data_IF_381567525438
#
_entry.id   IF_381567525438
#
_cell.length_a   1.000
_cell.length_b   1.000
_cell.length_c   1.000
_cell.angle_alpha   90.00
_cell.angle_beta   90.00
_cell.angle_gamma   90.00
#
_symmetry.space_group_name_H-M   'P 1'
#
loop_
_entity.id
_entity.type
_entity.pdbx_description
1 polymer ?
#
# COMPACT_ATOMS: atom_id res chain seq x y z
N UNK A 1 10.71 45.56 -13.17
CA UNK A 1 10.71 45.10 -12.19
C UNK A 1 9.46 44.16 -11.19
N UNK A 2 8.23 43.97 -11.67
CA UNK A 2 7.53 43.32 -11.54
C UNK A 2 7.48 41.36 -11.98
N UNK A 3 7.85 41.54 -13.25
CA UNK A 3 7.71 40.12 -13.90
C UNK A 3 8.98 39.34 -13.39
N UNK A 4 10.02 39.91 -13.36
CA UNK A 4 11.30 38.91 -13.01
C UNK A 4 10.85 38.31 -11.48
N UNK A 5 10.05 39.03 -10.39
CA UNK A 5 9.73 38.86 -9.31
C UNK A 5 9.01 37.43 -9.41
N UNK A 6 7.94 37.56 -10.28
CA UNK A 6 6.71 36.51 -10.57
C UNK A 6 7.42 35.32 -10.72
N UNK A 7 8.58 35.29 -11.92
CA UNK A 7 9.04 34.41 -12.51
C UNK A 7 10.09 33.28 -11.50
N UNK A 8 10.71 34.27 -10.48
CA UNK A 8 11.50 33.89 -9.57
C UNK A 8 10.84 32.98 -8.61
N UNK A 9 9.65 33.57 -8.27
CA UNK A 9 8.77 32.83 -7.19
C UNK A 9 7.96 31.56 -7.62
N UNK A 10 7.66 31.54 -9.37
CA UNK A 10 7.41 30.23 -9.58
C UNK A 10 8.25 29.23 -9.74
N UNK A 11 9.70 29.25 -10.01
CA UNK A 11 10.55 28.44 -10.23
C UNK A 11 10.96 28.15 -9.09
N UNK A 12 11.00 29.26 -7.55
CA UNK A 12 11.41 28.10 -6.96
C UNK A 12 9.86 27.14 -6.21
N UNK A 13 9.08 27.80 -6.46
CA UNK A 13 7.77 26.94 -6.00
C UNK A 13 7.99 25.52 -7.17
N UNK A 14 8.44 25.36 -7.85
CA UNK A 14 8.53 24.37 -8.88
C UNK A 14 9.09 23.25 -7.98
N UNK A 15 10.68 24.11 -8.08
CA UNK A 15 11.92 23.36 -7.02
C UNK A 15 11.67 22.92 -6.10
N UNK A 16 10.17 23.09 -5.24
CA UNK A 16 9.53 23.00 -3.71
C UNK A 16 9.14 21.89 -3.89
N UNK A 17 8.16 21.57 -4.86
CA UNK A 17 7.49 20.40 -5.46
C UNK A 17 8.41 19.18 -5.56
N UNK A 18 9.52 18.99 -6.17
CA UNK A 18 10.54 18.24 -6.82
C UNK A 18 11.32 17.35 -5.13
N UNK A 19 11.07 18.14 -4.31
CA UNK A 19 12.13 17.86 -3.13
C UNK A 19 11.18 17.62 -2.07
N UNK A 20 10.20 17.49 -2.24
CA UNK A 20 9.25 17.07 -1.38
C UNK A 20 9.61 15.42 -0.88
N UNK A 21 10.14 15.30 0.06
CA UNK A 21 10.14 13.81 0.17
C UNK A 21 8.85 13.09 0.21
N UNK A 22 8.76 11.93 -0.93
CA UNK A 22 7.18 11.22 -0.68
C UNK A 22 7.14 11.27 0.32
N UNK A 23 5.79 11.48 0.90
CA UNK A 23 4.93 11.76 2.17
C UNK A 23 4.60 10.13 2.60
N UNK A 24 5.28 8.73 1.79
CA UNK A 24 5.11 7.81 1.95
C UNK A 24 5.74 7.16 2.84
N UNK A 25 6.58 7.62 3.88
CA UNK A 25 8.11 6.80 4.39
C UNK A 25 7.90 7.42 6.21
N UNK A 26 6.69 7.26 6.83
CA UNK A 26 6.75 7.99 8.16
C UNK A 26 6.26 6.54 8.97
N UNK A 27 7.09 6.28 10.07
CA UNK A 27 6.95 5.55 10.78
C UNK A 27 5.60 5.65 11.39
N UNK A 28 4.80 4.63 11.86
CA UNK A 28 3.21 4.70 12.77
C UNK A 28 2.18 4.96 11.09
N UNK A 29 2.60 5.14 10.00
CA UNK A 29 1.72 4.84 9.01
C UNK A 29 1.85 3.96 8.68
N UNK A 30 0.22 3.05 8.27
CA UNK A 30 -0.38 2.17 7.95
C UNK A 30 -0.01 1.01 8.75
N UNK A 31 1.15 0.97 10.03
CA UNK A 31 1.46 -0.27 10.96
C UNK A 31 -0.25 -0.63 11.03
N UNK A 32 -1.45 -0.48 11.50
CA UNK A 32 -2.49 -1.02 12.67
C UNK A 32 -3.70 -0.80 11.54
N UNK A 33 -4.23 -1.55 11.93
CA UNK A 33 -6.25 -1.41 11.01
C UNK A 33 -7.33 0.05 11.52
N UNK A 34 -6.30 0.48 12.83
CA UNK A 34 -7.12 2.50 12.64
C UNK A 34 -6.21 3.22 11.90
N UNK A 35 -4.59 3.43 11.76
CA UNK A 35 -3.68 3.61 11.03
C UNK A 35 -3.98 3.34 9.40
N UNK A 36 -4.10 2.65 8.88
CA UNK A 36 -4.52 1.83 7.66
C UNK A 36 -4.80 2.65 6.26
N UNK A 37 -4.07 2.78 5.65
CA UNK A 37 -3.82 3.59 4.47
C UNK A 37 -5.08 3.32 3.59
N UNK A 38 -6.36 4.05 3.53
CA UNK A 38 -7.81 4.21 2.77
C UNK A 38 -7.26 4.52 1.26
N UNK A 39 -7.79 2.69 0.96
CA UNK A 39 -7.72 3.12 -0.95
C UNK A 39 -9.53 2.91 -1.45
N UNK A 40 -9.44 4.28 -1.99
CA UNK A 40 -10.50 4.24 -2.73
C UNK A 40 -10.92 3.37 -3.99
N UNK A 41 -12.44 3.09 -3.64
CA UNK A 41 -13.02 2.27 -4.96
C UNK A 41 -12.66 2.81 -6.67
N UNK A 42 -12.66 1.25 -7.79
CA UNK A 42 -12.86 2.25 -8.91
C UNK A 42 -11.46 2.90 -9.33
N UNK A 43 -10.50 2.45 -8.83
CA UNK A 43 -9.13 3.69 -9.30
C UNK A 43 -8.05 2.33 -9.40
N UNK A 44 -6.86 2.80 -9.87
CA UNK A 44 -5.72 1.52 -9.39
C UNK A 44 -4.47 2.85 -8.35
N UNK A 45 -4.14 2.15 -7.25
CA UNK A 45 -3.51 3.25 -6.46
C UNK A 45 -2.10 2.42 -6.33
N UNK A 46 -1.20 3.37 -6.30
CA UNK A 46 0.06 2.62 -6.44
C UNK A 46 0.36 3.33 -4.87
N UNK A 47 1.38 2.54 -3.96
CA UNK A 47 1.84 3.13 -2.56
C UNK A 47 3.04 2.50 -2.88
N UNK A 48 4.03 3.14 -2.38
CA UNK A 48 5.39 3.20 -1.65
C UNK A 48 5.68 3.09 -0.43
N UNK A 49 6.25 1.80 0.29
CA UNK A 49 6.41 2.25 1.70
C UNK A 49 7.75 1.32 2.15
N UNK A 50 8.46 1.09 3.37
CA UNK A 50 9.28 0.44 3.99
C UNK A 50 8.80 -0.24 4.95
N UNK A 51 9.65 -1.60 5.31
CA UNK A 51 9.14 -1.91 6.37
C UNK A 51 10.74 -1.62 7.81
N UNK A 52 9.98 -1.09 9.11
CA UNK A 52 11.11 -0.31 9.69
C UNK A 52 11.90 -1.45 10.36
N UNK A 53 10.91 -2.38 11.16
CA UNK A 53 11.16 -3.46 12.19
C UNK A 53 10.57 -4.50 11.95
N UNK A 54 10.84 -6.11 12.65
CA UNK A 54 9.92 -6.88 12.36
C UNK A 54 8.65 -6.76 12.98
N UNK A 55 8.49 -6.04 13.64
CA UNK A 55 6.53 -5.57 13.85
C UNK A 55 5.96 -4.39 13.31
N UNK A 56 6.56 -4.28 12.28
CA UNK A 56 6.21 -3.38 11.19
C UNK A 56 5.06 -4.16 10.10
N UNK A 57 3.83 -3.34 10.01
CA UNK A 57 2.79 -4.01 9.61
C UNK A 57 2.38 -3.02 8.53
N UNK A 58 2.59 -2.83 7.02
CA UNK A 58 1.63 -2.41 6.07
C UNK A 58 0.56 -2.59 5.95
N UNK A 59 -0.70 -1.66 6.51
CA UNK A 59 -2.22 -2.15 6.07
C UNK A 59 -2.93 -1.25 5.48
N UNK A 60 -3.43 -1.55 4.11
CA UNK A 60 -4.16 -0.55 3.16
C UNK A 60 -5.63 -1.33 2.88
N UNK A 61 -6.69 -0.18 3.47
CA UNK A 61 -8.03 -0.67 3.56
C UNK A 61 -8.91 -0.52 2.58
N UNK A 62 -9.65 -1.38 1.90
CA UNK A 62 -10.85 -1.19 0.70
C UNK A 62 -12.09 -1.88 1.39
N UNK A 63 -12.81 -0.22 1.05
CA UNK A 63 -13.72 -0.58 1.71
C UNK A 63 -15.50 -0.41 0.58
N UNK A 64 -16.00 -1.72 0.34
CA UNK A 64 -17.36 -1.52 -0.52
C UNK A 64 -18.25 -1.29 -0.30
N UNK A 65 -18.11 0.42 -0.53
CA UNK A 65 -19.57 1.09 -0.04
C UNK A 65 -20.36 1.54 -1.75
N UNK A 66 -20.14 0.77 -2.24
CA UNK A 66 -20.80 0.89 -3.96
C UNK A 66 -21.96 -0.46 -3.72
N UNK A 67 -23.18 -0.03 -4.65
CA UNK A 67 -24.19 -1.59 -5.18
C UNK A 67 -23.21 -2.14 -5.73
N UNK A 68 -23.29 -3.67 -5.48
CA UNK A 68 -22.72 -4.71 -6.23
C UNK A 68 -21.80 -5.36 -5.91
N UNK A 69 -20.68 -6.36 -6.18
CA UNK A 69 -19.88 -7.02 -5.36
C UNK A 69 -18.55 -6.50 -6.64
N UNK A 70 -17.41 -5.83 -5.75
CA UNK A 70 -16.13 -5.38 -6.51
C UNK A 70 -15.10 -6.27 -6.19
N UNK A 71 -14.33 -6.66 -7.34
CA UNK A 71 -12.94 -7.33 -7.01
C UNK A 71 -11.75 -6.31 -6.58
N UNK A 72 -10.77 -6.76 -5.75
CA UNK A 72 -9.71 -6.41 -5.14
C UNK A 72 -8.90 -6.66 -5.65
N UNK A 73 -7.76 -6.44 -6.17
CA UNK A 73 -6.79 -7.38 -6.61
C UNK A 73 -5.03 -6.43 -5.84
N UNK A 74 -4.23 -7.11 -5.46
CA UNK A 74 -2.88 -6.96 -4.91
C UNK A 74 -2.05 -6.88 -5.62
N UNK A 75 -0.70 -5.90 -6.15
CA UNK A 75 1.05 -6.84 -7.07
C UNK A 75 1.33 -5.91 -6.14
N UNK A 76 2.32 -6.86 -5.26
CA UNK A 76 3.49 -6.26 -4.79
C UNK A 76 4.56 -7.05 -4.82
N UNK A 77 5.65 -6.01 -5.32
CA UNK A 77 7.22 -6.04 -5.89
C UNK A 77 8.03 -5.42 -4.54
N UNK A 78 8.51 -6.27 -4.60
CA UNK A 78 9.79 -6.45 -3.08
C UNK A 78 10.68 -5.30 -3.38
N UNK A 79 11.24 -4.71 -2.93
CA UNK A 79 12.28 -3.75 -2.97
C UNK A 79 14.16 -4.01 -3.10
N UNK A 80 13.95 -5.81 -3.12
CA UNK A 80 15.48 -6.05 -3.99
C UNK A 80 15.12 -7.92 -4.00
N UNK A 81 15.77 -8.40 -4.19
CA UNK A 81 15.83 -9.73 -4.92
C UNK A 81 16.01 -10.98 -3.85
N UNK A 82 16.11 -10.37 -2.79
CA UNK A 82 16.62 -11.27 -2.07
C UNK A 82 15.58 -11.67 -0.79
N UNK A 83 14.50 -10.45 -1.20
CA UNK A 83 13.21 -10.53 0.16
C UNK A 83 12.22 -11.82 0.24
N UNK A 84 11.76 -12.00 1.35
CA UNK A 84 10.81 -12.50 1.59
C UNK A 84 9.80 -12.01 2.45
N UNK A 85 8.44 -11.43 1.76
CA UNK A 85 7.74 -10.76 2.34
C UNK A 85 6.72 -11.24 1.60
N UNK A 86 5.24 -11.63 3.12
CA UNK A 86 4.03 -11.94 2.44
C UNK A 86 3.38 -10.68 2.10
N UNK A 87 2.15 -11.02 0.81
CA UNK A 87 1.28 -10.76 0.97
C UNK A 87 0.17 -11.01 1.50
N UNK A 88 -0.91 -10.58 2.14
CA UNK A 88 -2.59 -11.15 2.74
C UNK A 88 -3.30 -9.99 2.46
N UNK A 89 -4.36 -10.83 2.30
CA UNK A 89 -5.65 -10.10 2.31
C UNK A 89 -6.48 -10.68 3.57
N UNK A 90 -7.02 -9.83 4.36
CA UNK A 90 -7.93 -9.72 5.52
C UNK A 90 -8.82 -9.63 4.91
N UNK A 91 -10.03 -10.06 5.08
CA UNK A 91 -11.41 -9.84 4.25
C UNK A 91 -12.69 -9.93 5.36
N UNK A 92 -13.41 -8.93 5.90
CA UNK A 92 -14.48 -9.32 6.67
C UNK A 92 -15.16 -8.85 6.05
N UNK A 93 -16.77 -10.14 6.11
CA UNK A 93 -17.77 -10.84 5.63
C UNK A 93 -19.32 -9.45 6.74
N UNK A 94 -20.10 -9.66 5.53
CA UNK A 94 -21.28 -9.06 6.57
C UNK A 94 -21.96 -9.60 7.80
N UNK A 95 -21.83 -11.29 7.40
CA UNK A 95 -21.88 -11.84 8.46
C UNK A 95 -21.32 -12.05 9.68
N UNK A 96 -20.06 -11.07 9.60
CA UNK A 96 -19.05 -11.50 11.14
C UNK A 96 -17.73 -12.28 10.30
N UNK A 97 -18.14 -13.03 9.40
CA UNK A 97 -17.08 -14.13 9.41
C UNK A 97 -15.45 -13.37 8.60
N UNK A 98 -14.83 -13.10 9.36
CA UNK A 98 -13.21 -13.07 8.76
C UNK A 98 -12.50 -13.97 8.78
N UNK A 99 -12.21 -14.00 7.05
CA UNK A 99 -11.19 -14.66 5.70
C UNK A 99 -10.26 -14.37 6.13
N UNK A 100 -9.10 -15.05 5.47
CA UNK A 100 -7.59 -14.64 5.57
C UNK A 100 -7.28 -15.21 4.24
N UNK A 101 -6.33 -14.53 3.31
CA UNK A 101 -5.86 -15.09 2.24
C UNK A 101 -4.10 -15.22 2.17
N UNK A 102 -2.98 -15.94 1.70
CA UNK A 102 -1.53 -15.18 2.16
C UNK A 102 -1.23 -16.07 0.51
N UNK A 103 0.15 -15.08 -0.01
CA UNK A 103 1.18 -15.88 -0.86
C UNK A 103 2.16 -15.42 0.06
N UNK A 104 2.74 -16.99 0.95
CA UNK A 104 3.65 -17.58 1.74
C UNK A 104 4.61 -16.55 1.59
N UNK A 105 5.52 -16.09 -0.13
CA UNK A 105 6.52 -15.13 0.36
C UNK A 105 7.89 -15.98 0.19
N UNK A 106 7.38 -17.60 -0.17
CA UNK A 106 8.51 -18.77 0.45
C UNK A 106 9.78 -18.58 -0.60
N UNK A 107 9.83 -17.92 -1.73
CA UNK A 107 11.11 -17.61 -2.55
C UNK A 107 11.12 -16.13 -2.57
N UNK A 108 12.28 -15.78 -2.90
CA UNK A 108 13.06 -14.71 -3.17
C UNK A 108 12.52 -14.13 -4.31
N UNK A 109 12.31 -12.38 -4.16
CA UNK A 109 12.44 -11.65 -5.69
C UNK A 109 10.95 -11.74 -6.38
N UNK A 110 10.00 -12.40 -5.70
CA UNK A 110 8.88 -12.91 -7.04
C UNK A 110 7.66 -11.67 -6.69
N UNK A 111 7.36 -11.13 -7.61
CA UNK A 111 6.26 -10.25 -7.57
C UNK A 111 5.07 -11.15 -7.26
N UNK A 112 4.02 -10.56 -5.92
CA UNK A 112 3.21 -11.35 -5.25
C UNK A 112 1.93 -10.95 -6.17
N UNK A 113 0.86 -11.99 -6.21
CA UNK A 113 -0.95 -11.10 -6.90
C UNK A 113 -1.41 -11.96 -5.89
N UNK A 114 -2.45 -10.86 -5.24
CA UNK A 114 -3.64 -11.31 -4.39
C UNK A 114 -5.06 -11.01 -5.16
N UNK A 115 -5.86 -11.68 -5.35
CA UNK A 115 -7.64 -10.88 -5.77
C UNK A 115 -8.32 -11.72 -5.08
N UNK A 116 -9.40 -11.02 -4.59
CA UNK A 116 -10.36 -11.41 -3.58
C UNK A 116 -11.69 -10.89 -4.27
N UNK A 117 -13.12 -10.70 -3.63
CA UNK A 117 -13.80 -10.10 -3.98
C UNK A 117 -15.11 -9.60 -2.53
N UNK A 118 -15.52 -8.85 -2.43
CA UNK A 118 -16.34 -7.69 -1.48
C UNK A 118 -17.51 -7.14 -1.88
N UNK A 119 -18.26 -8.17 -1.32
CA UNK A 119 -20.18 -7.43 -1.55
C UNK A 119 -20.10 -6.34 -1.12
N UNK A 120 -21.44 -5.49 -1.21
CA UNK A 120 -21.22 -4.32 -0.44
C UNK A 120 -21.63 -4.26 1.20
N UNK A 121 -20.60 -3.49 1.62
CA UNK A 121 -20.77 -3.10 3.26
C UNK A 121 -19.49 -4.22 4.16
N UNK A 122 -18.81 -5.27 3.40
CA UNK A 122 -17.80 -6.25 3.41
C UNK A 122 -16.44 -4.81 2.87
N UNK A 123 -15.22 -5.36 3.41
CA UNK A 123 -14.16 -4.54 3.74
C UNK A 123 -13.28 -5.89 3.52
N UNK A 124 -11.96 -5.48 2.93
CA UNK A 124 -10.37 -6.02 2.69
C UNK A 124 -9.54 -5.00 3.43
N UNK A 125 -8.84 -5.61 4.33
CA UNK A 125 -7.45 -5.02 4.42
C UNK A 125 -6.37 -6.11 3.60
N UNK A 126 -5.45 -5.15 2.36
CA UNK A 126 -4.47 -5.63 2.05
C UNK A 126 -3.16 -5.67 3.04
N UNK A 127 -2.73 -6.78 3.55
CA UNK A 127 -1.37 -6.27 4.43
C UNK A 127 0.03 -6.84 3.59
N UNK A 128 1.35 -6.11 3.89
CA UNK A 128 2.46 -6.09 3.74
C UNK A 128 3.26 -6.58 4.73
N UNK A 129 4.09 -7.64 4.75
CA UNK A 129 5.06 -7.83 5.85
C UNK A 129 6.14 -8.44 5.66
N UNK A 130 6.90 -8.46 6.11
CA UNK A 130 8.27 -9.06 5.94
C UNK A 130 8.35 -10.79 6.70
N UNK A 131 9.37 -11.16 6.83
CA UNK A 131 9.69 -12.72 7.48
C UNK A 131 10.85 -12.69 7.67
N UNK A 132 12.02 -12.29 7.00
CA UNK A 132 13.37 -12.15 8.07
C UNK A 132 13.18 -11.38 8.17
N UNK A 133 14.54 -10.79 9.23
CA UNK A 133 15.00 -9.53 9.68
C UNK A 133 15.74 -9.04 8.43
N UNK A 134 16.15 -9.09 7.37
CA UNK A 134 17.05 -8.70 6.51
C UNK A 134 15.65 -8.00 5.70
N UNK A 135 14.44 -8.56 5.58
CA UNK A 135 13.40 -7.86 5.18
C UNK A 135 12.90 -6.32 5.34
N UNK A 136 13.42 -5.85 6.53
CA UNK A 136 13.51 -4.42 7.08
C UNK A 136 14.54 -3.58 6.84
N UNK A 137 14.27 -2.47 6.12
CA UNK A 137 15.22 -1.49 6.02
C UNK A 137 14.74 -0.50 5.35
N UNK A 138 14.18 0.53 6.12
CA UNK A 138 13.93 2.00 5.82
C UNK A 138 14.60 2.98 4.45
N UNK A 139 15.63 1.91 3.98
CA UNK A 139 15.91 2.70 2.98
C UNK A 139 15.68 2.02 1.28
N UNK A 140 15.29 1.15 1.78
CA UNK A 140 15.06 -0.15 1.11
C UNK A 140 13.01 0.09 0.32
N UNK A 141 12.20 1.24 0.04
CA UNK A 141 11.04 0.83 -0.39
C UNK A 141 10.91 0.07 -1.44
N UNK A 142 9.31 -0.49 -0.77
CA UNK A 142 8.90 -1.82 -1.74
C UNK A 142 7.84 -1.01 -2.81
N UNK A 143 7.10 -1.91 -3.70
CA UNK A 143 5.84 -1.16 -4.77
C UNK A 143 4.78 -1.92 -4.49
N UNK A 144 3.77 -1.02 -4.09
CA UNK A 144 2.54 -1.77 -4.14
C UNK A 144 1.34 -1.27 -4.87
N UNK A 145 0.69 -2.14 -5.61
CA UNK A 145 0.05 -1.85 -6.84
C UNK A 145 -1.54 -2.55 -6.26
N UNK A 146 -2.68 -1.75 -6.23
CA UNK A 146 -3.92 -2.43 -6.09
C UNK A 146 -5.23 -1.94 -6.20
N UNK A 147 -5.66 -2.40 -6.78
CA UNK A 147 -6.81 -2.29 -8.39
C UNK A 147 -7.94 -2.72 -7.75
N UNK A 148 -8.90 -1.72 -7.88
CA UNK A 148 -10.42 -1.31 -7.03
C UNK A 148 -11.15 -1.51 -8.67
N UNK A 149 -11.10 -1.05 -9.88
CA UNK A 149 -11.48 -0.80 -10.77
C UNK A 149 -12.63 -2.16 -11.32
N UNK A 150 -12.15 -2.78 -11.06
CA UNK A 150 -13.28 -3.95 -11.53
C UNK A 150 -14.27 -4.57 -10.48
#
# INVERSE_FOLDING_TARGET
MRIRKVITALITSVLLLTFAPSAFAQKGVADTFDTAIEVDLGYVHEHGGYLDAPDDLDFYHVKNTTPGMRTVAAIFTPPNSGGTYDLMFIVFKNDGQVISFKDEGNSPAITRFLTTTINPGEDVYVLVRGRYPSDYDPNTPYRLVIDTRR
#
